data_IF_346779596785
#
_entry.id   IF_346779596785
#
_cell.length_a   1.000
_cell.length_b   1.000
_cell.length_c   1.000
_cell.angle_alpha   90.00
_cell.angle_beta   90.00
_cell.angle_gamma   90.00
#
_symmetry.space_group_name_H-M   'P 1'
#
loop_
_entity.id
_entity.type
_entity.pdbx_description
1 polymer ?
#
# COMPACT_ATOMS: atom_id res chain seq x y z
N UNK A 1 -28.90 57.89 -2.62
CA UNK A 1 -28.48 56.38 -3.05
C UNK A 1 -27.52 56.25 -3.64
N UNK A 2 -26.64 54.95 -3.61
CA UNK A 2 -25.54 54.68 -4.12
C UNK A 2 -25.45 54.34 -5.78
N UNK A 3 -25.00 55.02 -6.08
CA UNK A 3 -25.00 54.74 -7.54
C UNK A 3 -24.73 52.95 -7.86
N UNK A 4 -25.60 52.44 -8.38
CA UNK A 4 -25.97 50.92 -8.77
C UNK A 4 -24.29 50.76 -9.33
N UNK A 5 -23.48 51.44 -10.51
CA UNK A 5 -22.56 50.99 -11.13
C UNK A 5 -21.06 50.56 -10.29
N UNK A 6 -21.45 51.72 -9.23
CA UNK A 6 -20.42 51.46 -7.91
C UNK A 6 -20.10 50.58 -7.39
N UNK A 7 -21.35 50.18 -6.94
CA UNK A 7 -21.66 49.15 -6.05
C UNK A 7 -21.37 47.68 -6.86
N UNK A 8 -21.72 47.53 -8.10
CA UNK A 8 -21.35 46.59 -9.33
C UNK A 8 -20.03 46.48 -9.38
N UNK A 9 -19.25 47.21 -9.63
CA UNK A 9 -17.89 47.34 -9.63
C UNK A 9 -17.48 46.97 -8.37
N UNK A 10 -17.44 47.13 -7.33
CA UNK A 10 -17.17 46.59 -6.20
C UNK A 10 -17.05 45.43 -5.83
N UNK A 11 -18.18 44.69 -5.80
CA UNK A 11 -18.76 43.30 -5.71
C UNK A 11 -17.58 42.49 -6.93
N UNK A 12 -17.59 42.78 -7.79
CA UNK A 12 -16.52 42.61 -8.93
C UNK A 12 -15.43 42.41 -8.88
N UNK A 13 -14.76 43.40 -8.03
CA UNK A 13 -13.16 43.78 -7.58
C UNK A 13 -13.41 43.23 -6.58
N UNK A 14 -14.03 42.58 -5.00
CA UNK A 14 -14.06 41.75 -3.95
C UNK A 14 -13.70 40.59 -4.61
N UNK A 15 -14.82 39.91 -5.84
CA UNK A 15 -14.80 38.54 -5.84
C UNK A 15 -13.06 38.33 -6.70
N UNK A 16 -12.27 39.24 -7.37
CA UNK A 16 -11.70 38.80 -7.94
C UNK A 16 -10.08 38.90 -6.49
N UNK A 17 -10.45 39.69 -5.89
CA UNK A 17 -9.61 39.74 -4.56
C UNK A 17 -9.43 38.56 -3.97
N UNK A 18 -10.35 38.36 -3.37
CA UNK A 18 -10.79 36.63 -3.04
C UNK A 18 -10.40 35.73 -3.90
N UNK A 19 -10.49 35.60 -4.91
CA UNK A 19 -9.66 34.42 -5.78
C UNK A 19 -8.22 34.62 -5.73
N UNK A 20 -7.50 35.62 -6.32
CA UNK A 20 -6.19 35.87 -6.00
C UNK A 20 -5.71 35.71 -4.40
N UNK A 21 -6.46 36.02 -3.57
CA UNK A 21 -5.91 35.62 -2.17
C UNK A 21 -5.83 34.23 -1.87
N UNK A 22 -6.69 33.63 -2.65
CA UNK A 22 -7.03 31.87 -2.57
C UNK A 22 -5.72 31.03 -3.45
N UNK A 23 -4.73 31.91 -4.00
CA UNK A 23 -3.96 31.57 -4.83
C UNK A 23 -4.15 30.85 -6.03
N UNK A 24 -5.34 31.33 -7.18
CA UNK A 24 -5.79 31.28 -8.02
C UNK A 24 -5.05 32.21 -9.24
N UNK A 25 -3.85 31.47 -9.78
CA UNK A 25 -3.07 32.17 -10.84
C UNK A 25 -4.21 32.63 -12.04
N UNK A 26 -3.75 33.82 -12.80
CA UNK A 26 -3.97 34.09 -14.22
C UNK A 26 -3.72 33.41 -15.08
N UNK A 27 -4.20 32.44 -15.62
CA UNK A 27 -3.81 31.55 -17.11
C UNK A 27 -4.65 32.83 -18.46
N UNK A 28 -3.19 33.57 -18.98
CA UNK A 28 -3.52 34.17 -19.76
C UNK A 28 -2.44 33.35 -20.71
N UNK A 29 -2.27 33.47 -21.64
CA UNK A 29 -1.27 33.02 -23.35
C UNK A 29 -0.31 34.09 -23.12
N UNK A 30 1.04 32.90 -22.38
CA UNK A 30 2.22 33.91 -21.87
C UNK A 30 2.39 34.39 -20.48
N UNK A 31 1.49 33.61 -19.82
CA UNK A 31 2.09 33.21 -18.54
C UNK A 31 1.67 32.40 -17.54
N UNK A 32 2.63 32.38 -16.35
CA UNK A 32 2.90 30.91 -15.89
C UNK A 32 1.40 30.71 -15.19
N UNK A 33 1.15 29.00 -15.79
CA UNK A 33 -0.18 28.29 -15.69
C UNK A 33 0.11 28.21 -13.94
N UNK A 34 -1.72 27.52 -14.20
CA UNK A 34 -1.72 27.16 -12.40
C UNK A 34 -1.08 26.64 -11.54
N UNK A 35 0.00 25.43 -12.59
CA UNK A 35 0.62 24.45 -11.76
C UNK A 35 2.38 24.69 -11.36
N UNK A 36 2.22 26.37 -11.65
CA UNK A 36 2.98 26.79 -10.74
C UNK A 36 2.90 27.66 -9.43
N UNK A 37 1.43 27.99 -9.23
CA UNK A 37 1.28 28.68 -7.90
C UNK A 37 0.41 27.72 -6.94
N UNK A 38 0.07 25.96 -7.62
CA UNK A 38 -0.47 25.27 -6.33
C UNK A 38 0.78 24.22 -6.75
N UNK A 39 1.67 23.49 -6.84
CA UNK A 39 2.38 22.18 -6.67
C UNK A 39 1.30 20.96 -6.22
N UNK A 40 0.53 19.85 -7.09
CA UNK A 40 0.23 18.90 -6.76
C UNK A 40 0.33 18.30 -5.47
N UNK A 41 -0.33 18.24 -4.57
CA UNK A 41 -0.27 17.74 -3.51
C UNK A 41 0.66 16.48 -3.56
N UNK A 42 1.66 15.91 -3.20
CA UNK A 42 2.48 14.53 -3.44
C UNK A 42 1.75 13.93 -2.54
N UNK A 43 1.97 12.99 -3.87
CA UNK A 43 0.95 11.45 -3.22
C UNK A 43 1.97 10.61 -2.40
N UNK A 44 0.96 10.74 -1.52
CA UNK A 44 2.08 9.40 -0.23
C UNK A 44 1.83 7.95 -0.97
N UNK A 45 3.38 7.43 -1.25
CA UNK A 45 3.34 6.21 -1.67
C UNK A 45 3.09 5.46 -0.48
N UNK A 46 2.00 4.94 -0.66
CA UNK A 46 1.78 4.00 0.29
C UNK A 46 2.66 2.74 0.28
N UNK A 47 3.46 2.21 1.18
CA UNK A 47 4.13 1.51 1.27
C UNK A 47 3.60 -0.05 1.95
N UNK A 48 1.88 0.12 2.08
CA UNK A 48 0.94 -1.50 2.49
C UNK A 48 0.91 -2.01 1.65
N UNK A 49 0.74 -1.90 0.13
CA UNK A 49 0.17 -2.63 -0.50
C UNK A 49 1.44 -3.61 -1.22
N UNK A 50 2.93 -2.87 -1.46
CA UNK A 50 4.35 -3.88 -1.40
C UNK A 50 4.27 -4.75 -0.38
N UNK A 51 4.45 -4.37 0.62
CA UNK A 51 4.81 -4.89 1.62
C UNK A 51 3.79 -6.48 2.00
N UNK A 52 2.03 -5.62 1.65
CA UNK A 52 1.02 -6.82 1.46
C UNK A 52 1.84 -8.10 0.85
N UNK A 53 1.74 -7.44 -0.27
CA UNK A 53 2.44 -8.54 -1.45
C UNK A 53 3.61 -9.52 -1.27
N UNK A 54 4.50 -8.48 -0.36
CA UNK A 54 5.83 -9.35 0.32
C UNK A 54 5.30 -10.37 1.13
N UNK A 55 4.44 -10.57 2.48
CA UNK A 55 3.94 -11.28 3.27
C UNK A 55 3.17 -12.39 2.50
N UNK A 56 2.07 -11.98 1.70
CA UNK A 56 1.42 -12.87 0.82
C UNK A 56 2.70 -14.09 0.52
N UNK A 57 3.96 -13.57 -0.43
CA UNK A 57 4.67 -14.50 -1.22
C UNK A 57 5.29 -15.44 0.21
N UNK A 58 5.82 -14.78 1.36
CA UNK A 58 6.29 -15.04 2.31
C UNK A 58 5.30 -16.51 2.77
N UNK A 59 4.53 -16.09 3.23
CA UNK A 59 3.12 -17.38 3.18
C UNK A 59 2.32 -18.06 2.63
N UNK A 60 2.84 -17.53 1.17
CA UNK A 60 2.11 -18.85 0.23
C UNK A 60 3.68 -19.80 -0.13
N UNK A 61 5.02 -19.11 -0.12
CA UNK A 61 5.89 -20.37 -0.13
C UNK A 61 6.15 -21.25 1.08
N UNK A 62 5.89 -20.82 2.00
CA UNK A 62 5.61 -21.34 3.52
C UNK A 62 4.58 -22.35 3.55
N UNK A 63 3.55 -22.52 3.23
CA UNK A 63 2.26 -23.50 2.80
C UNK A 63 2.49 -24.12 1.70
N UNK A 64 3.39 -23.81 0.78
CA UNK A 64 3.52 -24.91 -0.35
C UNK A 64 4.51 -25.44 0.06
N UNK A 65 5.96 -25.44 1.44
CA UNK A 65 6.67 -26.17 1.19
C UNK A 65 6.26 -26.80 2.81
N UNK A 66 4.99 -26.56 3.74
CA UNK A 66 3.83 -27.69 4.19
C UNK A 66 3.77 -28.59 3.86
N UNK A 67 2.81 -28.15 2.29
CA UNK A 67 2.21 -28.65 1.76
C UNK A 67 3.43 -30.19 1.09
N UNK A 68 4.04 -29.38 0.66
CA UNK A 68 4.57 -30.56 -0.11
C UNK A 68 5.84 -31.69 0.85
N UNK A 69 5.99 -31.40 1.71
CA UNK A 69 6.70 -32.05 2.51
C UNK A 69 5.81 -32.97 3.25
N UNK A 70 4.79 -32.36 3.68
CA UNK A 70 3.92 -32.80 4.84
C UNK A 70 4.14 -32.40 6.28
N UNK A 71 3.28 -33.29 7.17
CA UNK A 71 3.35 -32.45 8.53
C UNK A 71 4.28 -32.40 9.11
N UNK A 72 4.69 -34.16 9.41
CA UNK A 72 5.76 -34.86 10.20
C UNK A 72 7.11 -34.52 10.06
N UNK A 73 7.25 -34.35 8.76
CA UNK A 73 8.51 -34.14 7.47
C UNK A 73 9.19 -32.92 8.21
N UNK A 74 7.85 -31.69 8.14
CA UNK A 74 7.99 -30.53 8.24
C UNK A 74 8.39 -30.07 10.25
N UNK A 75 8.00 -30.65 10.85
CA UNK A 75 7.85 -30.50 11.94
C UNK A 75 9.50 -31.19 12.78
N UNK A 76 9.69 -32.06 11.98
CA UNK A 76 11.23 -32.96 12.01
C UNK A 76 12.26 -31.68 11.77
N UNK A 77 11.86 -31.13 10.66
CA UNK A 77 13.12 -30.62 10.16
C UNK A 77 12.85 -28.82 11.23
N UNK A 78 11.55 -27.97 11.63
CA UNK A 78 12.00 -27.85 12.45
C UNK A 78 12.47 -27.18 13.41
N UNK A 79 12.50 -28.56 13.56
CA UNK A 79 12.93 -29.01 15.06
C UNK A 79 14.41 -28.82 15.03
N UNK A 80 14.84 -29.70 13.75
CA UNK A 80 16.44 -29.66 13.51
C UNK A 80 17.11 -28.56 13.91
N UNK A 81 16.56 -27.40 12.93
CA UNK A 81 16.68 -26.00 12.87
C UNK A 81 16.83 -25.62 14.42
N UNK A 82 16.23 -25.47 14.94
CA UNK A 82 15.42 -25.04 16.37
C UNK A 82 16.77 -25.29 17.54
N UNK A 83 17.44 -26.36 16.85
CA UNK A 83 18.90 -27.19 17.62
C UNK A 83 19.56 -26.49 17.36
N UNK A 84 19.66 -25.63 16.14
CA UNK A 84 21.36 -24.95 15.07
C UNK A 84 21.78 -24.48 15.96
N UNK A 85 23.01 -23.39 15.80
CA UNK A 85 23.00 -22.21 15.87
C UNK A 85 22.98 -21.14 15.23
N UNK A 86 23.06 -19.88 15.36
CA UNK A 86 23.26 -18.36 14.41
C UNK A 86 22.30 -18.89 13.97
N UNK A 87 21.88 -18.70 12.21
CA UNK A 87 20.92 -18.25 11.63
C UNK A 87 19.96 -19.60 11.68
N UNK A 88 20.11 -20.58 12.02
CA UNK A 88 19.34 -21.57 11.75
C UNK A 88 18.48 -21.85 12.95
N UNK A 89 18.78 -21.32 14.27
CA UNK A 89 18.03 -21.30 15.11
C UNK A 89 16.18 -20.15 14.41
N UNK A 90 16.48 -18.65 13.93
CA UNK A 90 15.72 -17.82 13.61
C UNK A 90 15.26 -18.64 12.82
N UNK A 91 15.79 -19.63 11.90
CA UNK A 91 14.93 -19.95 10.55
C UNK A 91 13.77 -21.01 11.30
N UNK A 92 14.31 -21.80 11.78
CA UNK A 92 13.15 -22.87 12.96
C UNK A 92 12.46 -21.83 13.85
N UNK A 93 12.47 -20.80 13.84
CA UNK A 93 11.53 -19.95 14.88
C UNK A 93 10.84 -19.09 13.84
N UNK A 94 11.05 -18.80 12.69
CA UNK A 94 10.41 -18.38 11.73
C UNK A 94 9.51 -19.52 10.96
N UNK A 95 10.16 -20.90 10.69
CA UNK A 95 9.30 -21.83 10.36
C UNK A 95 8.64 -22.37 11.01
N UNK A 96 8.11 -22.09 12.20
CA UNK A 96 7.13 -23.14 13.29
C UNK A 96 5.87 -23.19 12.48
N UNK A 97 4.80 -23.91 12.70
CA UNK A 97 4.05 -24.31 12.06
C UNK A 97 2.70 -23.24 12.34
N UNK A 98 2.54 -22.12 11.78
CA UNK A 98 1.65 -21.24 12.36
C UNK A 98 0.24 -21.54 12.00
N UNK A 99 -0.91 -21.20 12.57
CA UNK A 99 -2.60 -21.87 11.74
C UNK A 99 -2.60 -20.90 10.61
N UNK A 100 -2.00 -19.66 10.25
CA UNK A 100 -2.06 -19.44 8.91
C UNK A 100 -1.08 -20.34 7.49
N UNK A 101 -0.01 -20.96 8.24
CA UNK A 101 0.89 -22.14 7.54
C UNK A 101 -0.30 -23.02 6.62
N UNK A 102 -1.02 -23.72 7.81
CA UNK A 102 -2.00 -24.62 7.74
C UNK A 102 -3.58 -24.09 6.79
N UNK A 103 -3.80 -23.21 6.95
CA UNK A 103 -4.77 -22.61 6.31
C UNK A 103 -4.28 -22.43 4.67
N UNK A 104 -3.54 -22.02 4.45
CA UNK A 104 -2.87 -21.73 3.73
C UNK A 104 -2.71 -23.25 2.86
N UNK A 105 -1.81 -24.24 3.01
CA UNK A 105 -1.68 -25.54 2.61
C UNK A 105 -3.01 -26.38 2.62
N UNK A 106 -4.06 -25.94 3.25
CA UNK A 106 -5.27 -26.38 3.55
C UNK A 106 -5.85 -25.61 1.22
N UNK A 107 -6.10 -24.20 1.53
CA UNK A 107 -6.56 -23.81 0.06
C UNK A 107 -5.69 -24.11 -0.91
N UNK A 108 -4.31 -24.72 -0.57
CA UNK A 108 -3.64 -24.99 -1.98
C UNK A 108 -4.29 -26.50 -2.50
N UNK A 109 -4.76 -27.21 -1.31
CA UNK A 109 -4.84 -28.79 -1.36
C UNK A 109 -6.33 -28.61 -2.58
N UNK A 110 -7.22 -27.65 -2.00
CA UNK A 110 -8.26 -27.59 -2.70
C UNK A 110 -8.58 -27.12 -3.47
N UNK A 111 -7.53 -26.52 -4.16
CA UNK A 111 -7.16 -25.66 -5.59
C UNK A 111 -6.63 -26.80 -6.37
N UNK A 112 -5.86 -27.63 -5.95
CA UNK A 112 -5.00 -28.69 -6.62
C UNK A 112 -6.11 -29.78 -7.03
N UNK A 113 -7.19 -29.61 -5.81
CA UNK A 113 -8.32 -31.58 -5.84
C UNK A 113 -9.67 -30.14 -7.21
N UNK A 114 -9.45 -29.37 -7.39
CA UNK A 114 -10.51 -28.69 -8.18
C UNK A 114 -9.72 -28.72 -10.02
N UNK A 115 -8.71 -29.32 -9.74
CA UNK A 115 -7.82 -28.75 -11.15
C UNK A 115 -8.33 -30.59 -11.98
N UNK A 116 -8.24 -31.39 -11.04
CA UNK A 116 -8.36 -32.80 -10.80
C UNK A 116 -9.30 -33.45 -11.74
#
# INVERSE_FOLDING_TARGET
MADPNLVDFYSNVARFEKKRAKGYGFDAAGTLGRSYFNPPARKRRSYLMPLLMVLCAGFGLKGMIYQSVGPKSYDQRVQALQVGEGFDRLGGWLMQADPVTVFVAGKITEGLASIK
#
